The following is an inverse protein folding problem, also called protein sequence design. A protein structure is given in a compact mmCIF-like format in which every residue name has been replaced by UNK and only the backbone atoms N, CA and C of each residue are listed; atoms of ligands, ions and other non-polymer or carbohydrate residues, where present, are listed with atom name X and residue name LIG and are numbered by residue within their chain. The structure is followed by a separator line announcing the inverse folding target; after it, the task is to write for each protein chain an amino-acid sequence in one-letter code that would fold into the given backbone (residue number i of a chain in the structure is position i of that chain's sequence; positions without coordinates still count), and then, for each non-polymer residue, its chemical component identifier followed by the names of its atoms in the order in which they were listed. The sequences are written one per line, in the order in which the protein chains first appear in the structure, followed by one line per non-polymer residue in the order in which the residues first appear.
data_IF_390854625808
#
_entry.id   IF_390854625808
#
_cell.length_a   1.000
_cell.length_b   1.000
_cell.length_c   1.000
_cell.angle_alpha   90.00
_cell.angle_beta   90.00
_cell.angle_gamma   90.00
#
_symmetry.space_group_name_H-M   'P 1'
#
loop_
_entity.id
_entity.type
_entity.pdbx_description
1 polymer ?
#
# COMPACT_ATOMS: atom_id res chain seq x y z
N UNK A 1 -21.17 15.40 -40.76
CA UNK A 1 -20.42 14.49 -39.79
C UNK A 1 -19.10 15.15 -38.98
N UNK A 2 -18.77 16.39 -39.91
CA UNK A 2 -17.97 17.69 -39.63
C UNK A 2 -18.28 17.99 -37.95
N UNK A 3 -19.40 18.70 -37.65
CA UNK A 3 -19.54 19.17 -36.76
C UNK A 3 -19.62 18.19 -35.20
N UNK A 4 -20.02 16.77 -35.66
CA UNK A 4 -20.05 15.66 -34.38
C UNK A 4 -18.48 15.39 -33.93
N UNK A 5 -17.72 15.30 -35.03
CA UNK A 5 -16.11 15.62 -34.96
C UNK A 5 -15.71 16.84 -33.92
N UNK A 6 -16.53 17.96 -34.36
CA UNK A 6 -15.99 19.26 -33.04
C UNK A 6 -16.34 19.26 -32.12
N UNK A 7 -17.17 18.45 -31.40
CA UNK A 7 -18.24 18.15 -30.38
C UNK A 7 -17.54 17.03 -29.91
N UNK A 8 -17.34 16.15 -29.89
CA UNK A 8 -16.23 15.21 -29.60
C UNK A 8 -14.63 15.82 -29.04
N UNK A 9 -14.20 16.21 -29.79
CA UNK A 9 -12.83 16.77 -29.22
C UNK A 9 -13.27 18.15 -28.31
N UNK A 10 -13.81 19.15 -28.23
CA UNK A 10 -14.46 20.15 -27.37
C UNK A 10 -15.04 19.27 -25.97
N UNK A 11 -15.31 17.87 -25.87
CA UNK A 11 -15.79 17.37 -24.58
C UNK A 11 -14.58 16.39 -24.60
N UNK A 12 -13.55 16.13 -24.93
CA UNK A 12 -12.49 15.51 -24.64
C UNK A 12 -11.05 16.40 -23.79
N UNK A 13 -11.13 17.52 -24.49
CA UNK A 13 -10.38 18.95 -24.27
C UNK A 13 -10.97 19.13 -22.60
N UNK A 14 -12.49 19.24 -22.38
CA UNK A 14 -12.48 19.58 -21.07
C UNK A 14 -12.82 19.04 -19.81
N UNK A 15 -12.97 17.40 -20.20
CA UNK A 15 -12.35 16.29 -19.41
C UNK A 15 -10.77 16.55 -19.02
N UNK A 16 -10.16 16.41 -19.82
CA UNK A 16 -8.46 16.42 -19.81
C UNK A 16 -7.80 17.73 -19.09
N UNK A 17 -8.51 18.74 -18.87
CA UNK A 17 -7.88 20.01 -17.95
C UNK A 17 -8.59 20.04 -16.74
N UNK A 18 -9.33 18.75 -16.25
CA UNK A 18 -10.23 18.83 -15.15
C UNK A 18 -9.35 17.52 -13.87
N UNK A 19 -9.25 16.63 -15.39
CA UNK A 19 -7.94 15.53 -14.98
C UNK A 19 -6.63 15.69 -14.08
N UNK A 20 -5.96 16.80 -15.06
CA UNK A 20 -4.67 17.71 -15.33
C UNK A 20 -4.58 18.66 -13.97
N UNK A 21 -5.39 18.72 -13.39
CA UNK A 21 -5.46 19.80 -12.36
C UNK A 21 -5.95 18.91 -11.22
N UNK A 22 -6.94 18.27 -11.01
CA UNK A 22 -6.88 17.43 -9.73
C UNK A 22 -5.72 16.52 -9.67
N UNK A 23 -4.87 15.92 -10.72
CA UNK A 23 -3.37 14.98 -10.66
C UNK A 23 -2.40 16.00 -10.18
N UNK A 24 -2.46 17.57 -10.60
CA UNK A 24 -1.49 18.40 -10.08
C UNK A 24 -1.71 18.86 -8.57
N UNK A 25 -3.11 18.71 -8.12
CA UNK A 25 -3.64 18.80 -6.60
C UNK A 25 -3.21 17.23 -5.60
N UNK A 26 -3.65 16.67 -6.33
CA UNK A 26 -2.96 15.49 -5.57
C UNK A 26 -1.52 15.28 -5.23
N UNK A 27 -0.72 15.41 -6.54
CA UNK A 27 0.71 15.86 -6.23
C UNK A 27 1.06 16.53 -5.15
N UNK A 28 0.42 17.33 -4.96
CA UNK A 28 0.97 18.40 -4.44
C UNK A 28 0.75 18.29 -2.43
N UNK A 29 -0.68 17.91 -2.27
CA UNK A 29 -0.70 17.11 -1.32
C UNK A 29 0.05 15.95 -0.96
N UNK A 30 0.36 14.89 -1.95
CA UNK A 30 1.08 13.85 -1.16
C UNK A 30 2.49 14.39 -0.68
N UNK A 31 3.32 15.25 -1.77
CA UNK A 31 4.28 16.26 -1.00
C UNK A 31 4.53 16.62 0.13
N UNK A 32 3.09 17.28 0.86
CA UNK A 32 3.15 18.17 1.66
C UNK A 32 3.01 16.88 3.00
N UNK A 33 2.33 15.84 2.34
CA UNK A 33 2.67 14.48 3.55
C UNK A 33 3.93 13.87 3.69
N UNK A 34 4.34 13.46 2.65
CA UNK A 34 5.57 12.81 3.27
C UNK A 34 6.98 13.68 3.61
N UNK A 35 6.94 15.38 3.27
CA UNK A 35 7.93 16.19 3.97
C UNK A 35 7.46 15.93 5.74
N UNK A 36 5.87 16.61 5.87
CA UNK A 36 5.65 15.86 7.36
C UNK A 36 6.00 14.46 8.07
N UNK A 37 5.62 13.40 7.26
CA UNK A 37 6.42 12.35 7.61
C UNK A 37 8.05 12.57 7.89
N UNK A 38 8.52 13.12 6.87
CA UNK A 38 9.77 13.10 6.95
C UNK A 38 10.22 13.69 8.44
N UNK A 39 9.43 14.85 8.70
CA UNK A 39 9.92 15.56 9.95
C UNK A 39 10.10 14.59 11.36
N UNK A 40 8.31 13.92 11.29
CA UNK A 40 8.53 13.41 12.41
C UNK A 40 9.19 12.08 12.52
N UNK A 41 10.14 12.10 11.90
CA UNK A 41 10.89 10.99 11.67
C UNK A 41 9.90 9.25 11.43
N UNK A 42 8.51 9.89 10.87
CA UNK A 42 7.98 8.36 10.37
C UNK A 42 7.94 8.07 8.91
N UNK A 43 8.68 8.64 7.79
CA UNK A 43 9.35 8.38 6.68
C UNK A 43 9.02 7.00 6.39
N UNK A 44 8.03 7.04 5.71
CA UNK A 44 8.09 5.41 4.82
C UNK A 44 9.55 4.50 5.29
N UNK A 45 9.45 3.53 6.37
CA UNK A 45 10.35 2.72 6.07
C UNK A 45 10.26 1.94 5.24
N UNK A 46 10.62 2.32 4.04
CA UNK A 46 10.48 0.91 2.75
C UNK A 46 10.82 -0.23 3.32
N UNK A 47 9.71 -0.84 3.34
CA UNK A 47 9.51 -2.27 3.83
C UNK A 47 10.56 -3.60 3.36
N UNK A 48 11.72 -3.58 3.66
CA UNK A 48 12.53 -4.19 2.84
C UNK A 48 11.92 -5.84 1.94
N UNK A 49 11.93 -5.72 1.02
CA UNK A 49 11.44 -6.95 0.83
C UNK A 49 12.15 -7.56 1.19
N UNK A 50 11.80 -8.86 2.15
CA UNK A 50 12.60 -9.66 3.11
C UNK A 50 12.56 -11.10 1.72
N UNK A 51 13.99 -10.61 1.45
CA UNK A 51 14.65 -11.30 0.33
C UNK A 51 14.79 -12.93 1.71
N UNK A 52 14.11 -13.16 1.85
CA UNK A 52 14.12 -14.66 2.80
C UNK A 52 12.87 -15.66 2.09
N UNK A 53 13.81 -16.28 1.31
CA UNK A 53 12.49 -17.69 0.80
C UNK A 53 11.47 -18.06 1.46
N UNK A 54 10.40 -17.67 1.41
CA UNK A 54 9.09 -18.32 1.87
C UNK A 54 9.52 -19.92 1.91
N UNK A 55 9.78 -19.64 3.51
CA UNK A 55 10.10 -21.55 3.39
C UNK A 55 8.45 -22.06 3.57
N UNK A 56 8.33 -22.85 2.79
CA UNK A 56 7.11 -23.52 2.61
C UNK A 56 6.68 -24.13 3.53
N UNK A 57 7.45 -24.91 4.59
CA UNK A 57 6.54 -25.79 5.43
C UNK A 57 6.13 -24.62 6.04
N UNK A 58 6.82 -23.62 6.75
CA UNK A 58 6.35 -22.74 7.71
C UNK A 58 5.32 -22.37 7.33
N UNK A 59 4.88 -22.13 6.25
CA UNK A 59 3.96 -21.27 5.97
C UNK A 59 2.67 -22.30 5.95
N UNK A 60 3.02 -23.34 5.73
CA UNK A 60 1.21 -24.54 5.53
C UNK A 60 1.09 -25.27 7.11
N UNK A 61 2.64 -24.90 7.65
CA UNK A 61 2.76 -25.53 9.47
C UNK A 61 1.80 -24.55 10.16
N UNK A 62 1.39 -23.32 9.97
CA UNK A 62 0.83 -22.35 10.88
C UNK A 62 1.49 -21.86 12.01
N UNK A 63 3.29 -21.53 11.51
CA UNK A 63 3.81 -21.33 12.47
C UNK A 63 3.99 -19.65 12.81
N UNK A 64 3.49 -19.36 13.94
CA UNK A 64 3.10 -18.09 14.29
C UNK A 64 1.80 -18.05 14.50
N UNK A 65 0.77 -18.76 13.99
CA UNK A 65 -1.14 -18.47 14.00
C UNK A 65 -1.39 -18.52 15.56
N UNK A 66 -0.49 -18.98 16.06
CA UNK A 66 -1.24 -19.32 17.52
C UNK A 66 -1.79 -20.96 17.18
N UNK A 67 -2.14 -21.90 16.33
CA UNK A 67 -3.22 -22.56 16.73
C UNK A 67 -2.46 -23.85 17.31
N UNK A 68 -1.38 -24.19 16.92
CA UNK A 68 -0.52 -25.21 17.51
C UNK A 68 0.38 -24.82 19.01
N UNK A 69 -0.17 -23.74 19.66
CA UNK A 69 0.37 -23.92 20.92
C UNK A 69 -0.95 -23.41 22.36
N UNK A 70 -0.23 -24.81 22.81
CA UNK A 70 -0.64 -25.04 24.38
C UNK A 70 -0.15 -23.83 25.22
N UNK A 71 -1.36 -23.18 25.57
CA UNK A 71 -1.44 -22.44 27.06
C UNK A 71 -0.98 -23.04 28.14
N UNK A 72 -1.57 -24.68 28.17
CA UNK A 72 -1.45 -25.17 29.35
C UNK A 72 -0.28 -25.22 29.72
N UNK A 73 0.77 -25.57 28.99
CA UNK A 73 1.99 -25.79 28.27
C UNK A 73 2.83 -24.76 28.57
N UNK A 74 2.58 -23.41 27.93
CA UNK A 74 3.11 -22.65 28.41
C UNK A 74 3.16 -22.09 29.34
N UNK A 75 1.83 -22.03 30.83
CA UNK A 75 1.84 -21.67 32.16
C UNK A 75 2.77 -22.49 32.73
N UNK A 76 2.61 -23.78 32.63
CA UNK A 76 3.53 -24.70 33.37
C UNK A 76 4.79 -25.16 32.93
N UNK A 77 5.34 -24.11 32.36
CA UNK A 77 6.69 -24.10 31.96
C UNK A 77 7.62 -25.45 30.92
N UNK A 78 6.28 -25.45 30.18
CA UNK A 78 6.55 -27.07 29.04
C UNK A 78 7.76 -27.73 29.05
N UNK A 79 7.50 -29.10 29.66
CA UNK A 79 8.41 -30.39 29.90
C UNK A 79 8.30 -30.45 28.10
N UNK A 80 9.56 -30.98 27.63
CA UNK A 80 9.59 -31.95 26.82
C UNK A 80 9.15 -33.18 27.14
#
# INVERSE_FOLDING_TARGET
MERIRKLMRLKESTTSEGEARETALTCCHDALIDKYLEKIGAGTSKAHPRKTGTDRSAYYSGMGDGRNISLNRQIKGGGI
#
